data_IF_752406555181
#
_entry.id   IF_752406555181
#
_cell.length_a   1.000
_cell.length_b   1.000
_cell.length_c   1.000
_cell.angle_alpha   90.00
_cell.angle_beta   90.00
_cell.angle_gamma   90.00
#
_symmetry.space_group_name_H-M   'P 1'
#
loop_
_entity.id
_entity.type
_entity.pdbx_description
1 polymer ?
#
# COMPACT_ATOMS: atom_id res chain seq x y z
N UNK A 1 -5.33 -3.66 10.90
CA UNK A 1 -5.93 -4.23 9.86
C UNK A 1 -7.46 -5.14 10.53
N UNK A 2 -8.51 -4.96 9.89
CA UNK A 2 -9.86 -5.07 10.52
C UNK A 2 -10.16 -6.75 10.20
N UNK A 3 -10.48 -7.12 11.25
CA UNK A 3 -10.67 -8.42 10.98
C UNK A 3 -12.41 -8.94 11.84
N UNK A 4 -13.25 -9.93 10.76
CA UNK A 4 -14.81 -10.02 11.50
C UNK A 4 -14.38 -10.68 12.82
N UNK A 5 -15.60 -10.37 13.27
CA UNK A 5 -16.08 -10.60 14.81
C UNK A 5 -15.51 -9.70 15.50
N UNK A 6 -15.42 -8.46 15.24
CA UNK A 6 -14.80 -7.28 16.07
C UNK A 6 -13.31 -7.43 16.88
N UNK A 7 -12.41 -7.98 15.05
CA UNK A 7 -11.11 -7.80 16.10
C UNK A 7 -10.45 -7.44 15.27
N UNK A 8 -8.96 -7.07 15.50
CA UNK A 8 -8.18 -6.23 14.99
C UNK A 8 -6.84 -6.95 14.93
N UNK A 9 -6.25 -7.02 13.81
CA UNK A 9 -4.84 -7.52 13.40
C UNK A 9 -3.96 -6.48 13.47
N UNK A 10 -2.77 -6.63 14.56
CA UNK A 10 -1.81 -5.43 14.81
C UNK A 10 -0.43 -6.08 14.22
N UNK A 11 0.44 -5.61 13.19
CA UNK A 11 1.77 -5.94 13.02
C UNK A 11 2.50 -4.63 13.11
N UNK A 12 4.08 -5.13 13.37
CA UNK A 12 4.55 -4.03 13.45
C UNK A 12 6.43 -4.76 14.07
N UNK A 13 6.99 -3.94 14.37
CA UNK A 13 8.60 -4.09 15.38
C UNK A 13 8.54 -4.29 16.82
N UNK A 14 6.92 -4.47 17.48
CA UNK A 14 6.77 -4.29 18.61
C UNK A 14 6.96 -5.78 19.44
N UNK A 15 7.22 -5.90 21.06
CA UNK A 15 7.58 -6.73 21.44
C UNK A 15 6.54 -7.04 22.91
N UNK A 16 5.68 -6.01 23.06
CA UNK A 16 5.13 -5.94 24.15
C UNK A 16 3.67 -5.09 23.37
N UNK A 17 1.92 -5.70 24.08
CA UNK A 17 1.24 -5.16 23.84
C UNK A 17 0.25 -4.68 25.29
N UNK A 18 0.25 -3.67 26.18
CA UNK A 18 -0.77 -3.80 27.31
C UNK A 18 0.18 -4.55 28.41
N UNK A 19 1.42 -4.33 28.68
CA UNK A 19 2.25 -5.63 29.25
C UNK A 19 2.79 -6.81 29.58
N UNK A 20 2.15 -7.33 28.28
CA UNK A 20 2.60 -8.47 27.80
C UNK A 20 3.18 -9.18 26.38
N UNK A 21 4.03 -9.72 26.87
CA UNK A 21 5.24 -9.82 25.27
C UNK A 21 4.05 -10.62 23.95
N UNK A 22 4.47 -10.09 22.90
CA UNK A 22 4.12 -10.77 21.73
C UNK A 22 5.56 -10.69 20.40
N UNK A 23 5.68 -11.38 19.76
CA UNK A 23 6.60 -11.27 18.54
C UNK A 23 5.78 -10.61 17.17
N UNK A 24 5.52 -9.21 17.49
CA UNK A 24 5.62 -8.61 16.02
C UNK A 24 4.54 -8.45 15.66
N UNK A 25 3.35 -9.34 16.12
CA UNK A 25 1.93 -9.81 15.51
C UNK A 25 1.44 -9.95 16.50
N UNK A 26 -0.15 -9.47 16.84
CA UNK A 26 -1.18 -9.70 17.72
C UNK A 26 -2.50 -9.56 16.93
N UNK A 27 -3.50 -10.04 17.69
CA UNK A 27 -5.37 -9.86 17.67
C UNK A 27 -5.61 -9.06 18.27
N UNK A 28 -5.90 -8.32 18.64
CA UNK A 28 -6.93 -7.48 19.38
C UNK A 28 -8.59 -7.57 19.62
N UNK A 29 -9.01 -7.46 20.65
CA UNK A 29 -10.71 -7.16 20.18
C UNK A 29 -10.73 -5.36 20.28
N UNK A 30 -11.23 -5.47 19.04
CA UNK A 30 -11.36 -3.86 18.19
C UNK A 30 -12.00 -2.88 19.21
N UNK A 31 -13.03 -3.06 20.02
CA UNK A 31 -13.93 -2.54 21.32
C UNK A 31 -12.80 -2.12 22.42
N UNK A 32 -12.27 -3.17 23.24
CA UNK A 32 -11.73 -2.86 24.49
C UNK A 32 -9.98 -2.59 24.26
N UNK A 33 -9.63 -3.20 23.26
CA UNK A 33 -8.11 -3.30 22.70
C UNK A 33 -7.53 -4.15 23.39
N UNK A 34 -8.03 -5.29 24.16
CA UNK A 34 -8.02 -6.17 25.00
C UNK A 34 -7.32 -7.11 23.53
N UNK A 35 -6.05 -8.04 24.38
CA UNK A 35 -5.44 -8.94 23.23
C UNK A 35 -6.54 -10.22 23.25
N UNK A 36 -6.81 -10.80 22.14
CA UNK A 36 -7.50 -11.88 22.17
C UNK A 36 -6.57 -13.37 21.71
N UNK A 37 -6.82 -14.32 23.40
CA UNK A 37 -5.69 -15.36 23.13
C UNK A 37 -6.31 -16.29 22.63
N UNK A 38 -7.15 -16.29 21.58
CA UNK A 38 -7.67 -17.54 20.77
C UNK A 38 -6.68 -17.51 19.63
N UNK A 39 -6.42 -16.71 19.39
CA UNK A 39 -4.75 -16.18 18.28
C UNK A 39 -3.58 -16.45 18.98
N UNK A 40 -2.57 -17.70 18.69
CA UNK A 40 -1.17 -17.69 18.84
C UNK A 40 -0.61 -17.35 17.49
N UNK A 41 -0.79 -16.44 16.86
CA UNK A 41 -0.24 -16.28 15.33
C UNK A 41 1.30 -15.27 15.71
N UNK A 42 2.28 -15.63 15.44
CA UNK A 42 3.64 -15.17 15.85
C UNK A 42 4.58 -15.19 14.43
N UNK A 43 5.44 -14.35 14.51
CA UNK A 43 6.24 -14.20 13.59
C UNK A 43 7.73 -13.67 14.02
N UNK A 44 9.00 -14.33 13.63
CA UNK A 44 10.37 -14.31 14.30
C UNK A 44 11.72 -14.66 12.80
N UNK A 45 12.69 -14.31 13.14
CA UNK A 45 13.73 -14.41 12.20
C UNK A 45 14.47 -14.79 13.32
N UNK A 46 15.27 -15.94 12.25
CA UNK A 46 15.73 -17.11 12.82
C UNK A 46 17.00 -16.72 13.47
N UNK A 47 17.87 -15.67 13.34
CA UNK A 47 18.84 -15.06 13.73
C UNK A 47 19.12 -14.43 15.03
N UNK A 48 17.55 -14.30 15.34
CA UNK A 48 17.28 -13.05 16.90
C UNK A 48 17.47 -11.84 16.22
N UNK A 49 17.77 -11.43 15.02
CA UNK A 49 17.14 -10.10 14.91
C UNK A 49 15.77 -9.72 14.86
N UNK A 50 15.72 -8.64 14.62
CA UNK A 50 13.91 -7.94 15.45
C UNK A 50 13.49 -8.54 14.22
N UNK A 51 12.20 -9.11 13.84
CA UNK A 51 11.46 -8.99 12.75
C UNK A 51 10.57 -8.03 12.84
N UNK A 52 9.83 -8.15 11.68
CA UNK A 52 8.63 -6.89 11.44
C UNK A 52 7.60 -7.59 10.66
N UNK A 53 6.29 -7.23 11.33
CA UNK A 53 5.56 -7.03 9.95
C UNK A 53 4.92 -5.59 9.61
N UNK A 54 5.15 -5.55 8.28
CA UNK A 54 4.96 -4.21 7.51
C UNK A 54 3.76 -3.94 6.82
N UNK A 55 2.82 -5.55 6.77
CA UNK A 55 1.91 -5.14 5.50
C UNK A 55 0.84 -6.38 5.91
N UNK A 56 -0.55 -5.94 6.25
CA UNK A 56 -1.70 -7.05 6.57
C UNK A 56 -2.88 -6.46 5.57
N UNK A 57 -3.34 -7.69 4.90
CA UNK A 57 -4.04 -7.51 4.28
C UNK A 57 -5.25 -8.72 4.58
N UNK A 58 -6.62 -8.47 4.33
CA UNK A 58 -7.76 -9.44 4.51
C UNK A 58 -8.41 -9.59 3.56
N UNK A 59 -8.52 -10.67 2.57
CA UNK A 59 -8.90 -10.94 1.33
C UNK A 59 -9.76 -12.63 1.29
N UNK A 60 -10.70 -12.94 1.51
CA UNK A 60 -11.28 -14.28 0.65
C UNK A 60 -11.17 -15.03 1.94
N UNK A 61 -11.45 -14.89 2.69
CA UNK A 61 -11.00 -15.90 4.29
C UNK A 61 -9.64 -16.15 5.03
N UNK A 62 -9.02 -15.38 3.92
CA UNK A 62 -7.37 -15.51 4.43
C UNK A 62 -7.10 -14.03 5.25
N UNK A 63 -6.23 -14.00 6.20
CA UNK A 63 -5.08 -13.07 6.61
C UNK A 63 -4.23 -12.93 6.08
N UNK A 64 -3.42 -12.03 4.79
CA UNK A 64 -2.51 -12.35 4.62
C UNK A 64 -1.45 -11.47 5.57
N UNK A 65 -0.13 -11.79 5.75
CA UNK A 65 0.78 -11.61 6.44
C UNK A 65 2.14 -11.32 5.69
N UNK A 66 2.74 -9.59 5.41
CA UNK A 66 3.97 -9.71 4.69
C UNK A 66 5.11 -8.79 5.88
N UNK A 67 6.42 -8.90 5.42
CA UNK A 67 7.49 -7.76 6.51
C UNK A 67 9.05 -8.77 6.33
N UNK A 68 9.44 -8.35 7.15
CA UNK A 68 11.30 -8.99 7.65
C UNK A 68 11.11 -9.96 8.34
N UNK A 69 10.54 -11.15 7.87
CA UNK A 69 10.58 -12.37 9.12
C UNK A 69 11.40 -13.46 8.24
N UNK A 70 11.06 -14.88 8.61
CA UNK A 70 11.99 -15.90 8.15
C UNK A 70 10.98 -17.54 9.00
N UNK A 71 10.32 -17.01 9.85
CA UNK A 71 9.64 -17.94 10.07
C UNK A 71 8.31 -17.99 10.89
N UNK A 72 7.02 -18.18 10.74
CA UNK A 72 5.41 -18.11 11.51
C UNK A 72 5.45 -19.29 12.04
N UNK A 73 4.55 -19.22 12.92
CA UNK A 73 3.48 -19.90 13.93
C UNK A 73 2.03 -19.71 13.90
N UNK A 74 1.02 -20.59 13.66
CA UNK A 74 -0.62 -20.43 13.61
C UNK A 74 -0.72 -21.15 15.25
N UNK A 75 -1.98 -20.91 15.23
CA UNK A 75 -2.98 -21.11 16.24
C UNK A 75 -2.71 -22.69 16.41
N UNK A 76 -2.79 -23.49 15.24
CA UNK A 76 -2.58 -25.05 15.14
C UNK A 76 -1.29 -25.56 15.04
N UNK A 77 -0.47 -24.55 15.41
CA UNK A 77 1.01 -25.02 15.38
C UNK A 77 1.67 -25.37 16.69
N UNK A 78 2.68 -26.88 16.87
CA UNK A 78 3.49 -26.34 17.83
C UNK A 78 4.84 -25.53 17.98
N UNK A 79 5.33 -25.46 16.31
CA UNK A 79 6.16 -24.76 15.99
C UNK A 79 6.70 -23.82 15.42
N UNK A 80 7.81 -23.04 15.64
CA UNK A 80 7.70 -22.07 14.01
C UNK A 80 8.07 -22.91 12.94
N UNK A 81 7.67 -22.75 11.66
CA UNK A 81 8.15 -23.88 10.44
C UNK A 81 8.63 -21.60 9.61
N UNK A 82 9.01 -22.29 8.27
CA UNK A 82 9.59 -21.86 7.31
C UNK A 82 8.62 -21.31 6.40
N UNK A 83 8.66 -19.73 6.46
CA UNK A 83 8.01 -19.34 5.48
C UNK A 83 8.23 -17.53 6.07
N UNK A 84 9.34 -17.30 4.60
CA UNK A 84 10.26 -15.88 4.37
C UNK A 84 9.10 -15.34 3.72
N UNK A 85 9.45 -13.79 4.54
CA UNK A 85 9.11 -12.36 4.23
C UNK A 85 7.41 -12.17 4.07
N UNK A 86 6.44 -13.35 3.52
CA UNK A 86 4.99 -13.38 4.00
C UNK A 86 4.33 -14.05 4.00
N UNK A 87 3.48 -14.88 4.98
CA UNK A 87 2.55 -16.11 5.01
C UNK A 87 1.35 -15.26 4.99
N UNK A 88 0.38 -16.54 4.71
CA UNK A 88 -1.45 -16.78 4.83
C UNK A 88 -1.99 -17.26 6.22
N UNK A 89 -2.69 -16.87 6.71
CA UNK A 89 -3.58 -17.36 8.00
C UNK A 89 -5.07 -17.44 7.58
N UNK A 90 -5.58 -18.47 7.89
CA UNK A 90 -6.78 -19.08 7.84
C UNK A 90 -7.89 -18.53 9.05
N UNK A 91 -8.20 -17.33 8.28
CA UNK A 91 -9.47 -16.07 9.64
C UNK A 91 -10.51 -17.19 10.17
N UNK A 92 -10.99 -18.42 9.37
CA UNK A 92 -11.74 -19.67 9.94
C UNK A 92 -10.87 -19.87 11.29
N UNK A 93 -9.99 -20.12 11.78
CA UNK A 93 -9.25 -20.81 13.16
C UNK A 93 -7.59 -20.77 13.30
N UNK A 94 -7.61 -19.68 12.24
CA UNK A 94 -5.65 -19.11 12.61
C UNK A 94 -4.98 -19.55 12.32
N UNK A 95 -4.71 -20.94 11.55
CA UNK A 95 -3.73 -21.92 10.99
C UNK A 95 -3.15 -20.97 9.78
N UNK A 96 -1.76 -21.29 10.02
CA UNK A 96 -1.18 -21.12 8.87
C UNK A 96 -1.35 -21.51 7.45
N UNK A 97 -1.41 -21.53 5.99
CA UNK A 97 -1.90 -22.18 5.11
C UNK A 97 -0.72 -22.30 4.64
N UNK A 98 -0.23 -23.84 4.71
CA UNK A 98 0.93 -24.34 4.36
C UNK A 98 0.73 -24.40 2.75
N UNK A 99 0.03 -24.67 2.26
CA UNK A 99 0.14 -24.78 0.52
C UNK A 99 0.56 -23.50 -0.06
N UNK A 100 0.54 -21.93 0.68
CA UNK A 100 1.00 -20.99 0.30
C UNK A 100 1.71 -20.68 0.86
N UNK A 101 3.28 -20.56 0.42
CA UNK A 101 4.50 -20.50 1.48
C UNK A 101 5.78 -19.53 0.21
N UNK A 102 5.41 -18.66 -0.01
CA UNK A 102 6.71 -18.15 -0.25
C UNK A 102 7.58 -18.04 0.31
N UNK A 103 8.84 -17.64 -0.70
CA UNK A 103 10.53 -17.86 0.14
C UNK A 103 11.11 -16.36 -0.72
N UNK A 104 10.82 -15.01 -0.34
CA UNK A 104 11.19 -14.28 -0.37
C UNK A 104 12.97 -13.90 -0.22
N UNK A 105 13.85 -13.53 -0.86
CA UNK A 105 15.18 -13.16 0.09
C UNK A 105 15.10 -12.10 0.60
N UNK A 106 14.15 -11.07 0.96
CA UNK A 106 14.26 -9.77 1.16
C UNK A 106 13.20 -9.35 1.75
N UNK A 107 13.01 -8.17 2.42
CA UNK A 107 11.58 -7.73 3.04
C UNK A 107 10.49 -7.28 2.05
N UNK A 108 9.34 -7.94 2.47
CA UNK A 108 8.11 -7.31 1.57
C UNK A 108 7.27 -6.65 2.63
N UNK A 109 7.02 -5.10 1.87
CA UNK A 109 6.68 -4.19 2.35
C UNK A 109 5.31 -3.61 2.29
N UNK A 110 4.29 -4.03 0.98
CA UNK A 110 3.59 -4.13 0.55
C UNK A 110 2.84 -5.74 -0.10
N UNK A 111 1.49 -6.28 0.36
CA UNK A 111 0.68 -6.87 -0.12
C UNK A 111 -0.62 -6.84 -0.84
N UNK A 112 -1.28 -6.96 -1.77
CA UNK A 112 -2.10 -7.38 -2.57
C UNK A 112 -2.92 -8.58 -3.05
N UNK A 113 -4.13 -8.43 -3.05
CA UNK A 113 -4.47 -9.67 -3.41
C UNK A 113 -5.68 -9.80 -4.50
N UNK A 114 -6.04 -10.50 -5.63
CA UNK A 114 -7.12 -10.13 -6.08
C UNK A 114 -8.10 -10.80 -5.87
N UNK A 115 -10.14 -10.39 -5.62
CA UNK A 115 -11.13 -10.34 -4.90
C UNK A 115 -11.35 -12.22 -4.90
N UNK A 116 -10.69 -12.90 -6.13
CA UNK A 116 -10.96 -14.22 -6.36
C UNK A 116 -9.64 -15.18 -5.38
N UNK A 117 -8.56 -14.71 -4.91
CA UNK A 117 -7.57 -14.95 -4.36
C UNK A 117 -6.60 -15.51 -5.76
N UNK A 118 -7.04 -15.42 -6.91
CA UNK A 118 -6.42 -16.43 -8.15
C UNK A 118 -5.03 -15.62 -8.31
N UNK A 119 -4.58 -14.54 -8.00
CA UNK A 119 -3.32 -13.44 -7.68
C UNK A 119 -2.64 -12.99 -6.64
N UNK A 120 -2.07 -13.23 -6.05
CA UNK A 120 -1.38 -12.28 -4.95
C UNK A 120 -0.02 -11.15 -5.56
N UNK A 121 0.02 -9.96 -5.14
CA UNK A 121 1.08 -9.19 -5.99
C UNK A 121 2.20 -8.43 -4.26
N UNK A 122 3.33 -8.58 -4.45
CA UNK A 122 4.39 -7.93 -3.74
C UNK A 122 4.52 -7.05 -3.93
N UNK A 123 5.10 -5.84 -3.15
CA UNK A 123 5.76 -4.77 -3.05
C UNK A 123 7.41 -5.18 -1.88
N UNK A 124 8.31 -4.57 -2.20
CA UNK A 124 9.66 -4.71 -1.48
C UNK A 124 10.86 -4.63 -1.66
N UNK A 125 11.78 -4.81 -1.15
CA UNK A 125 13.39 -5.23 -0.60
C UNK A 125 13.98 -6.39 -1.34
N UNK A 126 13.52 -7.25 -1.70
CA UNK A 126 13.22 -8.82 -2.15
C UNK A 126 14.19 -8.66 -3.53
N UNK A 127 14.91 -9.62 -3.93
CA UNK A 127 15.26 -9.86 -5.65
C UNK A 127 15.05 -11.00 -5.79
N UNK A 128 14.58 -11.87 -5.17
CA UNK A 128 14.34 -13.14 -5.61
C UNK A 128 13.14 -13.70 -4.45
N UNK A 129 12.06 -14.69 -5.48
CA UNK A 129 10.85 -15.31 -4.43
C UNK A 129 10.83 -16.91 -4.91
N UNK A 130 11.09 -17.62 -4.31
CA UNK A 130 10.97 -19.25 -4.43
C UNK A 130 12.31 -19.31 -5.70
N UNK A 131 13.73 -18.97 -5.05
CA UNK A 131 14.91 -19.20 -6.06
C UNK A 131 14.86 -18.44 -7.33
N UNK A 132 14.05 -18.02 -7.68
CA UNK A 132 13.70 -17.31 -9.26
C UNK A 132 13.39 -15.71 -8.89
N UNK A 133 14.32 -15.02 -9.96
CA UNK A 133 14.57 -13.47 -9.77
C UNK A 133 13.00 -13.07 -10.24
N UNK A 134 12.93 -11.86 -8.86
CA UNK A 134 11.54 -10.72 -8.65
C UNK A 134 12.16 -9.65 -7.90
N UNK A 135 12.75 -8.73 -9.12
CA UNK A 135 13.16 -7.33 -8.40
C UNK A 135 12.04 -6.07 -8.01
N UNK A 136 11.89 -6.41 -6.67
CA UNK A 136 11.21 -5.82 -5.78
C UNK A 136 9.99 -5.86 -5.71
N UNK A 137 9.47 -6.66 -6.95
CA UNK A 137 7.58 -6.69 -7.55
C UNK A 137 7.73 -8.42 -7.76
N UNK A 138 6.34 -9.16 -7.39
CA UNK A 138 7.11 -10.34 -7.47
C UNK A 138 4.73 -10.17 -7.88
N UNK A 139 4.41 -11.22 -8.79
CA UNK A 139 2.78 -11.78 -9.05
C UNK A 139 3.14 -13.09 -8.58
N UNK A 140 2.42 -13.49 -7.77
CA UNK A 140 2.07 -15.07 -7.15
C UNK A 140 1.25 -15.68 -7.65
N UNK A 141 0.74 -16.86 -7.96
CA UNK A 141 -0.35 -18.04 -7.68
C UNK A 141 -1.27 -18.10 -6.30
N UNK A 142 -2.60 -17.46 -6.34
CA UNK A 142 -3.36 -17.64 -5.39
C UNK A 142 -3.14 -18.79 -4.69
N UNK A 143 -2.87 -20.08 -5.04
CA UNK A 143 -3.26 -21.44 -4.74
C UNK A 143 -2.08 -22.06 -4.07
N UNK A 144 -0.30 -21.68 -4.56
CA UNK A 144 0.83 -22.39 -4.22
C UNK A 144 2.26 -21.25 -3.92
N UNK A 145 1.63 -20.03 -4.17
CA UNK A 145 2.60 -19.06 -3.97
C UNK A 145 3.98 -19.22 -5.48
N UNK A 146 3.42 -19.75 -6.05
CA UNK A 146 4.92 -19.94 -7.67
C UNK A 146 4.50 -18.30 -7.90
N UNK A 147 5.53 -17.94 -8.78
CA UNK A 147 5.64 -17.08 -9.58
C UNK A 147 5.13 -17.34 -10.73
N UNK A 148 4.46 -16.21 -11.03
CA UNK A 148 3.83 -15.85 -12.46
C UNK A 148 3.97 -15.28 -13.62
N UNK A 149 4.79 -14.07 -12.92
CA UNK A 149 5.79 -12.93 -13.51
C UNK A 149 6.87 -12.86 -13.22
N UNK A 150 8.04 -13.41 -13.64
CA UNK A 150 9.85 -13.43 -12.83
C UNK A 150 9.91 -11.81 -13.81
N UNK A 151 9.69 -11.73 -14.50
CA UNK A 151 10.01 -10.01 -15.53
C UNK A 151 9.31 -8.97 -15.35
N UNK A 152 8.64 -8.96 -14.11
CA UNK A 152 7.72 -7.69 -13.79
C UNK A 152 8.62 -6.94 -12.95
N UNK A 153 8.76 -6.34 -13.13
CA UNK A 153 10.13 -4.78 -12.68
C UNK A 153 9.66 -3.58 -11.95
N UNK A 154 10.28 -2.63 -11.04
CA UNK A 154 10.04 -1.53 -11.56
C UNK A 154 10.10 -1.04 -12.59
N UNK A 155 10.12 0.43 -13.16
CA UNK A 155 10.21 1.32 -14.15
C UNK A 155 11.90 1.64 -14.49
N UNK A 156 11.73 1.97 -13.36
CA UNK A 156 13.87 2.79 -12.95
C UNK A 156 14.30 2.13 -12.54
N UNK A 157 15.66 1.74 -13.41
CA UNK A 157 16.95 1.39 -13.23
C UNK A 157 17.70 2.25 -12.57
N UNK A 158 18.38 2.65 -11.69
CA UNK A 158 18.70 3.05 -11.16
C UNK A 158 20.49 2.51 -11.90
N UNK A 159 21.16 3.43 -12.16
CA UNK A 159 22.27 2.96 -12.57
C UNK A 159 23.56 3.84 -11.40
N UNK A 160 23.90 2.77 -10.51
CA UNK A 160 25.25 3.53 -9.23
C UNK A 160 26.13 2.86 -9.32
N UNK A 161 27.37 3.72 -9.73
CA UNK A 161 28.68 2.70 -10.22
C UNK A 161 28.72 1.29 -10.72
N UNK A 162 27.94 2.38 -12.35
CA UNK A 162 28.14 0.67 -12.63
C UNK A 162 27.40 -0.65 -12.74
N UNK A 163 26.50 -0.23 -11.60
CA UNK A 163 25.99 -1.81 -11.24
C UNK A 163 24.07 -1.09 -11.48
N UNK A 164 23.14 -1.94 -12.15
CA UNK A 164 21.69 -1.62 -12.18
C UNK A 164 21.35 -2.20 -10.67
N UNK A 165 20.94 -0.90 -10.17
CA UNK A 165 20.09 -1.28 -8.63
C UNK A 165 18.87 -1.14 -9.20
N UNK A 166 17.45 -1.74 -9.18
CA UNK A 166 16.20 -1.50 -8.89
C UNK A 166 15.75 -0.32 -7.97
N UNK A 167 15.16 0.22 -7.65
CA UNK A 167 14.59 0.88 -6.72
C UNK A 167 13.26 0.28 -5.98
N UNK A 168 13.39 0.01 -4.38
CA UNK A 168 12.83 0.12 -3.06
C UNK A 168 11.03 -0.15 -3.69
N UNK A 169 10.27 -1.29 -3.97
CA UNK A 169 9.07 -0.30 -3.62
C UNK A 169 8.43 -0.85 -2.21
N UNK A 170 7.73 0.18 -1.97
CA UNK A 170 6.52 0.48 -0.64
C UNK A 170 5.36 -0.01 -0.67
N UNK A 171 5.06 -0.14 -1.77
CA UNK A 171 3.22 -0.73 -1.80
C UNK A 171 2.81 -0.98 -3.21
N UNK A 172 2.00 -1.88 -3.43
CA UNK A 172 1.09 -2.61 -4.47
C UNK A 172 -0.24 -2.48 -4.39
N UNK A 173 -0.98 -2.26 -4.95
CA UNK A 173 -2.41 -2.56 -4.96
C UNK A 173 -3.23 -2.86 -6.00
N UNK A 174 -3.60 -4.18 -5.84
CA UNK A 174 -4.58 -4.79 -6.89
C UNK A 174 -6.28 -4.13 -7.22
N UNK A 175 -6.19 -3.45 -8.42
CA UNK A 175 -7.37 -2.83 -8.74
C UNK A 175 -7.82 -3.74 -10.04
N UNK A 176 -8.58 -4.86 -10.03
CA UNK A 176 -9.11 -5.53 -10.67
C UNK A 176 -8.52 -5.53 -12.64
N UNK A 177 -8.05 -4.96 -13.47
CA UNK A 177 -7.51 -5.41 -14.11
C UNK A 177 -6.61 -4.92 -14.88
N UNK A 178 -5.90 -4.06 -13.78
CA UNK A 178 -4.97 -3.12 -13.30
C UNK A 178 -3.95 -3.55 -11.79
N UNK A 179 -2.78 -3.16 -11.72
CA UNK A 179 -2.04 -3.54 -10.50
C UNK A 179 -1.40 -2.59 -10.29
N UNK A 180 -1.44 -1.41 -9.31
CA UNK A 180 -0.50 -0.09 -8.77
C UNK A 180 0.53 -0.58 -8.03
N UNK A 181 1.89 0.11 -8.47
CA UNK A 181 3.03 0.21 -7.22
C UNK A 181 3.35 1.68 -6.86
N UNK A 182 3.97 1.72 -6.07
CA UNK A 182 4.85 2.95 -5.54
C UNK A 182 6.05 2.55 -4.79
N UNK A 183 7.44 3.46 -5.00
CA UNK A 183 7.73 3.07 -4.72
C UNK A 183 9.26 3.95 -4.58
N UNK A 184 10.79 3.89 -4.26
CA UNK A 184 11.66 4.69 -3.98
C UNK A 184 12.06 5.30 -5.38
N UNK A 185 11.69 5.01 -6.20
CA UNK A 185 11.90 5.01 -7.89
C UNK A 185 10.98 6.56 -8.64
N UNK A 186 10.30 7.00 -7.33
CA UNK A 186 9.67 8.12 -7.00
C UNK A 186 8.61 7.95 -8.09
N UNK A 187 8.22 6.88 -8.56
CA UNK A 187 7.11 6.66 -9.93
C UNK A 187 5.81 6.47 -8.88
N UNK A 188 4.12 6.72 -9.40
CA UNK A 188 3.48 5.75 -9.19
C UNK A 188 3.01 5.35 -10.80
N UNK A 189 2.82 4.07 -10.70
CA UNK A 189 2.73 3.44 -12.28
C UNK A 189 1.08 2.59 -12.18
N UNK A 190 0.43 2.08 -12.87
CA UNK A 190 -0.08 1.14 -13.27
C UNK A 190 0.57 0.16 -14.18
N UNK A 191 -0.07 -1.33 -13.99
CA UNK A 191 0.24 -1.98 -15.09
C UNK A 191 -1.00 -2.86 -15.33
N UNK A 192 -0.93 -3.47 -16.41
CA UNK A 192 -1.75 -4.49 -16.83
C UNK A 192 -1.65 -5.67 -16.21
N UNK A 193 -2.72 -6.53 -15.60
CA UNK A 193 -2.91 -7.74 -14.89
C UNK A 193 -2.82 -8.78 -16.53
N UNK A 194 -2.38 -8.65 -17.56
CA UNK A 194 -2.55 -9.21 -18.71
C UNK A 194 -0.97 -8.95 -19.13
N UNK A 195 -0.29 -10.09 -18.81
CA UNK A 195 1.39 -9.72 -19.25
C UNK A 195 2.17 -8.70 -18.39
N UNK A 196 1.40 -7.92 -17.62
CA UNK A 196 2.18 -6.52 -16.65
C UNK A 196 2.89 -5.73 -17.39
N UNK A 197 2.55 -5.58 -18.58
CA UNK A 197 2.86 -4.41 -19.21
C UNK A 197 2.41 -3.01 -18.55
N UNK A 198 3.49 -1.82 -18.64
CA UNK A 198 3.20 -0.81 -18.09
C UNK A 198 1.80 0.31 -18.79
N UNK A 199 1.07 0.74 -18.21
CA UNK A 199 -0.17 1.92 -18.87
C UNK A 199 0.21 2.63 -18.43
N UNK A 200 0.70 3.05 -17.58
CA UNK A 200 0.62 4.47 -17.02
C UNK A 200 1.49 5.07 -16.10
N UNK A 201 2.14 6.20 -15.96
CA UNK A 201 2.91 6.58 -14.64
C UNK A 201 3.20 7.86 -14.55
N UNK A 202 3.14 8.40 -13.15
CA UNK A 202 3.69 9.54 -13.14
C UNK A 202 4.31 9.89 -11.71
N UNK A 203 5.57 10.88 -11.91
CA UNK A 203 6.24 11.60 -11.29
C UNK A 203 6.23 12.26 -10.35
N UNK A 204 6.53 12.72 -8.96
CA UNK A 204 6.74 13.56 -8.17
C UNK A 204 8.22 14.54 -9.09
N UNK A 205 7.64 15.92 -8.57
CA UNK A 205 8.83 16.81 -8.87
C UNK A 205 9.69 17.03 -7.38
N UNK A 206 11.13 17.10 -7.74
CA UNK A 206 12.37 16.59 -7.03
C UNK A 206 12.23 15.17 -6.00
N UNK A 207 11.39 14.45 -6.91
CA UNK A 207 11.26 12.68 -6.14
C UNK A 207 10.62 12.59 -4.80
N UNK A 208 10.87 12.37 -3.73
CA UNK A 208 10.07 11.68 -3.24
C UNK A 208 9.31 10.25 -3.14
N UNK A 209 9.42 9.44 -2.13
CA UNK A 209 8.95 8.15 -2.31
C UNK A 209 7.14 7.71 -2.34
N UNK A 210 6.73 7.00 -3.16
CA UNK A 210 5.08 6.76 -2.82
C UNK A 210 5.06 5.76 -1.51
N UNK A 211 4.53 5.51 -0.87
CA UNK A 211 4.96 5.40 0.54
C UNK A 211 3.51 4.38 0.41
N UNK A 212 2.60 4.50 -0.21
CA UNK A 212 1.42 3.57 0.35
C UNK A 212 -0.11 3.82 -1.16
N UNK A 213 -0.69 3.27 -1.99
CA UNK A 213 -1.65 2.80 -2.40
C UNK A 213 -2.77 2.78 -1.65
N UNK A 214 -3.79 3.04 -1.66
CA UNK A 214 -5.33 2.72 -1.36
C UNK A 214 -6.59 2.60 -2.58
N UNK A 215 -7.17 1.77 -2.68
CA UNK A 215 -8.04 1.23 -4.09
C UNK A 215 -9.49 2.02 -3.05
N UNK A 216 -10.34 2.81 -3.54
CA UNK A 216 -12.07 3.19 -3.40
C UNK A 216 -12.51 3.56 -4.77
N UNK A 217 -13.51 2.30 -4.65
CA UNK A 217 -13.96 2.40 -6.21
C UNK A 217 -13.23 2.44 -7.22
N UNK A 218 -13.55 3.21 -8.31
CA UNK A 218 -12.67 3.80 -9.48
C UNK A 218 -11.42 4.30 -8.92
N UNK A 219 -11.15 4.66 -7.74
CA UNK A 219 -9.70 5.74 -7.62
C UNK A 219 -8.98 5.29 -6.62
N UNK A 220 -7.48 5.47 -7.23
CA UNK A 220 -6.53 5.10 -6.27
C UNK A 220 -5.97 6.18 -5.55
N UNK A 221 -6.08 6.37 -4.15
CA UNK A 221 -5.23 7.38 -4.20
C UNK A 221 -3.85 6.63 -3.38
N UNK A 222 -2.68 7.42 -3.69
CA UNK A 222 -1.62 7.73 -3.27
C UNK A 222 -0.97 8.43 -2.50
N UNK A 223 -0.06 7.93 -1.67
CA UNK A 223 -0.08 9.04 -0.66
C UNK A 223 1.92 8.91 -0.58
N UNK A 224 2.63 10.28 -0.38
CA UNK A 224 3.68 10.47 -0.62
C UNK A 224 4.61 10.65 0.43
N UNK A 225 6.19 10.81 0.59
CA UNK A 225 6.84 11.88 0.88
C UNK A 225 7.49 12.96 -0.33
N UNK A 226 6.64 13.45 -0.84
CA UNK A 226 6.82 14.22 -2.13
C UNK A 226 6.96 15.52 -2.58
N UNK A 227 7.34 16.37 -3.44
CA UNK A 227 7.08 17.71 -3.63
C UNK A 227 5.57 18.38 -3.62
N UNK A 228 5.57 19.41 -4.32
CA UNK A 228 4.17 19.83 -4.79
C UNK A 228 3.68 20.36 -6.03
N UNK A 229 4.44 19.20 -7.11
CA UNK A 229 4.02 19.44 -8.58
C UNK A 229 4.28 17.19 -8.74
N UNK A 230 3.34 17.19 -9.76
CA UNK A 230 2.99 15.82 -10.30
C UNK A 230 3.13 15.88 -11.55
N UNK A 231 3.91 15.26 -12.41
CA UNK A 231 4.01 15.25 -13.95
C UNK A 231 3.63 13.79 -14.39
N UNK A 232 2.20 13.83 -14.91
CA UNK A 232 1.68 12.99 -15.64
C UNK A 232 2.32 12.79 -17.02
N UNK A 233 2.41 11.29 -17.07
CA UNK A 233 2.51 10.34 -17.85
C UNK A 233 4.39 10.46 -18.38
N UNK A 234 4.43 10.97 -17.33
CA UNK A 234 6.44 10.71 -17.00
C UNK A 234 6.75 9.13 -16.79
N UNK A 235 7.93 9.04 -17.70
CA UNK A 235 8.54 7.60 -17.41
C UNK A 235 9.97 7.65 -16.79
N UNK A 236 10.23 8.95 -16.86
CA UNK A 236 11.79 9.24 -16.38
C UNK A 236 12.39 9.59 -15.07
N UNK A 237 12.67 10.10 -14.15
CA UNK A 237 13.09 10.93 -13.26
C UNK A 237 13.93 12.27 -13.77
N UNK A 238 15.05 12.01 -15.01
CA UNK A 238 15.46 12.61 -15.79
C UNK A 238 14.65 13.96 -16.95
N UNK A 239 14.04 13.39 -16.76
CA UNK A 239 12.88 13.63 -18.33
C UNK A 239 11.61 14.19 -18.15
N UNK A 240 11.18 14.17 -16.72
CA UNK A 240 9.89 14.01 -16.41
C UNK A 240 8.96 15.38 -17.40
N UNK A 241 9.86 16.59 -17.48
CA UNK A 241 9.10 17.98 -17.92
C UNK A 241 9.29 18.18 -19.36
N UNK A 242 10.20 16.89 -20.16
CA UNK A 242 9.50 16.67 -21.74
C UNK A 242 8.73 15.64 -21.86
N UNK A 243 8.51 14.74 -21.20
CA UNK A 243 7.60 13.38 -21.03
C UNK A 243 6.28 13.94 -20.68
N UNK A 244 5.85 14.38 -19.78
CA UNK A 244 4.56 14.58 -19.41
C UNK A 244 3.81 14.87 -19.87
N UNK A 245 2.33 14.44 -20.17
CA UNK A 245 1.09 14.82 -20.78
C UNK A 245 0.65 16.33 -20.05
N UNK A 246 0.26 16.40 -18.74
CA UNK A 246 -0.18 17.02 -17.68
C UNK A 246 0.55 17.49 -16.77
N UNK A 247 1.00 18.34 -16.00
CA UNK A 247 1.08 18.66 -15.04
C UNK A 247 -0.08 19.21 -13.61
N UNK A 248 -0.06 18.42 -12.63
CA UNK A 248 -1.02 18.77 -11.44
C UNK A 248 0.13 19.25 -10.10
N UNK A 249 -0.96 20.43 -9.82
CA UNK A 249 -0.20 20.18 -7.92
C UNK A 249 -1.03 19.40 -7.44
N UNK A 250 0.22 18.78 -6.18
CA UNK A 250 -0.21 17.96 -5.79
C UNK A 250 0.62 18.18 -4.34
N UNK A 251 0.13 17.74 -3.26
CA UNK A 251 1.13 17.70 -1.60
C UNK A 251 0.40 16.77 -1.41
N UNK A 252 2.01 15.98 -0.99
CA UNK A 252 1.84 14.53 0.32
C UNK A 252 0.58 13.15 -0.34
N UNK A 253 -0.48 13.79 -1.19
CA UNK A 253 -1.57 13.01 -1.84
C UNK A 253 -1.78 13.23 -3.00
N UNK A 254 -2.12 12.40 -4.22
CA UNK A 254 -3.04 12.14 -5.15
C UNK A 254 -3.97 11.21 -5.94
N UNK A 255 -5.17 11.56 -6.32
CA UNK A 255 -5.52 10.62 -6.80
C UNK A 255 -5.44 10.24 -8.40
N UNK A 256 -5.72 8.63 -8.00
CA UNK A 256 -5.72 8.55 -10.28
C UNK A 256 -7.33 7.69 -10.20
N UNK A 257 -7.31 8.03 -11.37
CA UNK A 257 -8.40 6.84 -12.17
C UNK A 257 -7.24 5.65 -12.18
N UNK A 258 -8.40 4.70 -11.66
CA UNK A 258 -7.64 3.11 -11.38
C UNK A 258 -7.34 2.02 -12.69
N UNK A 259 -8.18 2.73 -13.66
CA UNK A 259 -7.77 1.55 -15.05
C UNK A 259 -7.06 2.75 -16.17
N UNK A 260 -7.21 3.82 -16.26
CA UNK A 260 -6.19 4.63 -17.29
C UNK A 260 -4.93 5.01 -16.65
N UNK A 261 -4.88 5.59 -15.48
CA UNK A 261 -3.97 6.29 -14.41
C UNK A 261 -3.99 7.59 -14.34
N UNK A 262 -5.06 8.17 -15.06
CA UNK A 262 -4.86 9.70 -15.03
C UNK A 262 -5.26 10.36 -13.88
N UNK A 263 -4.36 11.91 -13.76
CA UNK A 263 -4.52 12.16 -12.65
C UNK A 263 -5.80 12.91 -12.14
N UNK A 264 -6.35 12.71 -11.35
CA UNK A 264 -7.54 13.37 -11.09
C UNK A 264 -7.79 14.63 -10.27
N UNK A 265 -7.37 15.80 -10.94
CA UNK A 265 -6.58 17.26 -10.95
C UNK A 265 -7.93 17.71 -10.01
N UNK A 266 -8.83 17.78 -9.96
CA UNK A 266 -9.74 18.15 -8.60
C UNK A 266 -9.45 18.15 -7.22
N UNK A 267 -9.19 16.63 -7.25
CA UNK A 267 -8.41 16.52 -5.94
C UNK A 267 -6.79 16.69 -5.36
N UNK A 268 -6.96 17.53 -4.55
CA UNK A 268 -5.25 18.69 -4.33
C UNK A 268 -5.18 19.10 -3.54
N UNK A 269 -5.23 18.03 -2.25
CA UNK A 269 -5.04 18.78 -1.03
C UNK A 269 -4.08 19.02 -1.13
N UNK A 270 -3.65 20.26 0.21
CA UNK A 270 -2.33 20.95 0.22
C UNK A 270 -2.36 20.45 2.06
N UNK A 271 -1.12 19.60 2.07
CA UNK A 271 -1.15 18.98 3.71
C UNK A 271 0.54 19.20 3.46
N UNK A 272 0.90 19.63 4.81
CA UNK A 272 2.32 20.39 5.43
C UNK A 272 2.93 19.55 6.24
N UNK A 273 3.72 18.84 5.93
CA UNK A 273 4.54 17.79 7.45
C UNK A 273 5.73 18.68 7.76
N UNK A 274 6.01 18.32 9.00
CA UNK A 274 6.70 19.36 10.03
C UNK A 274 8.56 18.66 9.75
N UNK A 275 8.71 17.37 9.28
CA UNK A 275 9.86 17.04 9.24
C UNK A 275 10.20 16.16 7.95
N UNK A 276 9.34 16.47 6.57
CA UNK A 276 9.77 16.25 5.65
C UNK A 276 9.25 14.73 5.58
N UNK A 277 8.87 13.81 5.86
CA UNK A 277 8.62 12.43 6.05
C UNK A 277 7.44 12.02 4.82
N UNK A 278 6.38 13.20 5.54
CA UNK A 278 5.11 13.14 4.18
C UNK A 278 3.75 12.14 4.82
N UNK A 279 2.98 12.00 3.93
CA UNK A 279 2.30 10.80 4.23
C UNK A 279 2.71 8.78 3.76
N UNK A 280 2.71 8.76 5.18
CA UNK A 280 2.99 6.67 5.38
C UNK A 280 1.43 6.12 4.90
N UNK A 281 1.08 5.99 5.51
CA UNK A 281 -0.96 5.62 5.01
C UNK A 281 -1.97 6.20 4.43
N UNK A 282 -2.83 5.65 3.71
CA UNK A 282 -4.23 6.07 3.46
C UNK A 282 -5.20 5.05 3.40
N UNK A 283 -6.33 5.46 3.53
CA UNK A 283 -7.50 4.15 4.16
C UNK A 283 -8.57 4.99 4.04
N UNK A 284 -9.66 4.75 2.84
CA UNK A 284 -11.08 4.92 3.11
C UNK A 284 -12.42 4.66 3.76
N UNK A 285 -12.21 5.03 4.71
CA UNK A 285 -13.74 4.74 5.26
C UNK A 285 -15.04 4.12 4.95
N UNK A 286 -15.98 3.53 5.67
CA UNK A 286 -17.49 2.76 5.14
C UNK A 286 -18.19 4.22 4.67
N UNK A 287 -17.48 5.40 5.00
CA UNK A 287 -18.32 6.80 4.52
C UNK A 287 -18.04 7.37 3.28
N UNK A 288 -16.82 6.84 2.78
CA UNK A 288 -16.23 6.81 1.70
C UNK A 288 -15.19 8.57 1.91
N UNK A 289 -14.90 8.65 3.52
CA UNK A 289 -14.20 9.69 3.87
C UNK A 289 -12.40 9.23 3.80
N UNK A 290 -11.71 9.85 2.99
CA UNK A 290 -10.09 9.68 3.16
C UNK A 290 -9.68 9.79 4.18
N UNK A 291 -8.90 8.99 5.31
CA UNK A 291 -8.14 9.31 6.02
C UNK A 291 -6.65 9.61 5.71
N UNK A 292 -5.93 10.20 6.11
CA UNK A 292 -4.10 10.07 5.30
C UNK A 292 -3.47 10.32 7.33
N UNK A 293 -2.50 9.42 7.32
CA UNK A 293 -1.58 9.51 8.52
C UNK A 293 -0.10 9.70 8.09
N UNK A 294 0.48 10.30 8.82
CA UNK A 294 2.16 10.43 8.65
C UNK A 294 2.88 11.73 9.43
N UNK A 295 3.98 12.36 8.97
CA UNK A 295 4.61 13.58 9.41
C UNK A 295 3.86 14.86 8.86
N UNK A 296 2.52 14.90 9.45
CA UNK A 296 1.71 15.97 8.98
C UNK A 296 1.46 17.08 9.73
N UNK A 297 1.40 18.47 9.78
CA UNK A 297 1.01 19.15 11.27
C UNK A 297 -0.01 20.09 10.67
N UNK A 298 -0.25 20.31 9.37
CA UNK A 298 -1.43 21.49 8.65
C UNK A 298 -1.86 20.36 7.20
N UNK A 299 -2.98 21.16 7.32
CA UNK A 299 -4.27 21.06 5.79
C UNK A 299 -4.63 22.29 5.67
N UNK A 300 -4.37 22.47 3.89
CA UNK A 300 -5.29 23.77 3.91
C UNK A 300 -6.45 22.75 2.72
N UNK A 301 -8.01 23.53 3.28
CA UNK A 301 -8.99 23.04 2.54
C UNK A 301 -9.42 24.40 2.16
N UNK A 302 -11.25 24.09 1.59
CA UNK A 302 -11.67 25.31 1.68
C UNK A 302 -12.21 25.81 2.80
N UNK A 303 -12.09 25.90 3.96
CA UNK A 303 -12.50 26.38 5.26
C UNK A 303 -10.55 26.89 5.84
N UNK A 304 -9.87 27.34 4.50
CA UNK A 304 -8.20 27.57 5.06
C UNK A 304 -7.56 26.74 6.06
N UNK A 305 -6.80 26.86 6.71
CA UNK A 305 -5.66 26.49 7.12
C UNK A 305 -6.01 25.58 8.41
N UNK A 306 -6.27 24.26 8.55
CA UNK A 306 -5.90 23.90 9.65
C UNK A 306 -5.07 22.94 10.55
N UNK A 307 -4.51 23.28 11.88
CA UNK A 307 -3.83 21.99 12.49
C UNK A 307 -4.10 20.83 12.62
N UNK A 308 -3.38 19.84 12.19
CA UNK A 308 -3.37 18.23 12.06
C UNK A 308 -2.35 17.94 13.36
N UNK A 309 -2.47 16.88 13.79
CA UNK A 309 -1.22 16.28 14.77
C UNK A 309 -1.41 14.63 14.11
N UNK A 310 -0.81 14.44 13.04
CA UNK A 310 -0.81 13.37 11.90
C UNK A 310 -1.56 12.55 12.15
N UNK A 311 -3.00 13.53 11.63
CA UNK A 311 -4.03 12.68 10.98
C UNK A 311 -4.40 14.07 10.42
N UNK A 312 -5.04 13.59 8.87
CA UNK A 312 -5.95 14.16 8.32
C UNK A 312 -7.09 13.17 7.97
N UNK A 313 -8.44 14.22 7.31
CA UNK A 313 -9.67 13.99 7.02
C UNK A 313 -10.02 14.72 5.98
N UNK A 314 -10.41 14.05 4.54
CA UNK A 314 -10.87 14.64 3.58
C UNK A 314 -12.39 14.13 3.35
N UNK A 315 -13.37 14.73 3.25
CA UNK A 315 -14.62 13.95 3.03
C UNK A 315 -14.71 13.62 1.79
N UNK A 316 -15.60 12.41 1.46
CA UNK A 316 -16.24 11.63 0.26
C UNK A 316 -16.33 12.81 -0.89
N UNK A 317 -15.61 12.39 -1.70
CA UNK A 317 -16.32 13.31 -3.21
C UNK A 317 -17.63 13.03 -3.29
N UNK A 318 -18.35 14.37 -3.13
CA UNK A 318 -19.37 14.65 -4.04
C UNK A 318 -19.13 14.50 -5.49
N UNK A 319 -19.73 13.69 -6.19
CA UNK A 319 -20.10 13.26 -7.20
C UNK A 319 -21.07 13.64 -7.73
N UNK A 320 -22.03 14.08 -6.98
CA UNK A 320 -23.32 14.24 -7.37
C UNK A 320 -23.34 15.53 -8.16
N UNK A 321 -24.29 15.50 -9.60
CA UNK A 321 -24.58 16.76 -9.97
C UNK A 321 -24.80 17.70 -9.65
N UNK A 322 -24.66 18.87 -9.59
CA UNK A 322 -25.99 20.08 -9.10
C UNK A 322 -27.03 19.97 -9.14
N UNK A 323 -28.09 20.03 -8.76
CA UNK A 323 -29.36 19.91 -8.98
C UNK A 323 -29.89 21.12 -9.89
N UNK A 324 -30.40 21.00 -11.35
CA UNK A 324 -30.57 21.79 -11.86
C UNK A 324 -31.33 22.75 -11.42
N UNK A 325 -31.02 24.39 -11.51
CA UNK A 325 -31.18 25.50 -11.06
C UNK A 325 -33.13 25.57 -11.64
N UNK A 326 -34.27 25.50 -10.35
CA UNK A 326 -35.50 25.62 -10.82
C UNK A 326 -35.99 26.70 -10.35
N UNK A 327 -36.46 27.40 -11.61
CA UNK A 327 -37.36 28.65 -10.76
C UNK A 327 -36.35 29.72 -11.04
N UNK A 328 -34.84 30.06 -11.74
CA UNK A 328 -34.58 31.26 -12.20
C UNK A 328 -35.22 32.34 -12.81
N UNK A 329 -35.61 32.90 -12.21
CA UNK A 329 -36.43 34.55 -12.82
C UNK A 329 -34.89 35.32 -13.09
N UNK A 330 -34.75 35.65 -13.73
CA UNK A 330 -33.94 36.91 -15.25
C UNK A 330 -35.26 38.09 -14.31
N UNK A 331 -34.06 39.26 -13.07
CA UNK A 331 -35.14 40.68 -13.27
C UNK A 331 -34.31 41.16 -14.24
N UNK A 332 -34.68 41.97 -15.43
CA UNK A 332 -34.64 43.02 -16.12
C UNK A 332 -34.62 44.10 -15.29
N UNK A 333 -33.38 44.96 -14.67
CA UNK A 333 -33.32 46.30 -14.54
C UNK A 333 -33.62 47.13 -15.44
#
# INVERSE_FOLDING_TARGET
>A
EALPNNRLAVGGEFTEVNGEKVNHFVILDATTGQIDRTWDVQVQRRNGDAAQVKTLLVQDGYLYIGGNFTHVKGNTSKAYAYSRGAARIKLSNGAVDWNWRPNFNGTVNGITAASDNSTVHAAGYFTELNNQRAFRLAALKGSDASNIKWEWEPSLKLNITDRIVYAFQFDVQDAGSTVWTGGADHLIANYSKNGYGRISSSISKYGGDWQDLHLSGNTIYGACHCGDVLFEGSTGYHTYWKESKAVHRMRLVAAFDKDSGEVIGEFSPVLKGASGYGVWESFVDSRGNLWVGGDINRSLGANGEQRTVGFARFAARDVTPPETPQNLQVKHN
#
